data_IF_665681699720
#
_entry.id   IF_665681699720
#
_cell.length_a   1.000
_cell.length_b   1.000
_cell.length_c   1.000
_cell.angle_alpha   90.00
_cell.angle_beta   90.00
_cell.angle_gamma   90.00
#
_symmetry.space_group_name_H-M   'P 1'
#
loop_
_entity.id
_entity.type
_entity.pdbx_description
1 polymer ?
#
# COMPACT_ATOMS: atom_id res chain seq x y z
N UNK A 1 -6.84 -1.00 -18.46
CA UNK A 1 -5.49 -0.66 -17.78
C UNK A 1 -4.18 -0.45 -18.92
N UNK A 2 -3.29 0.57 -18.78
CA UNK A 2 -2.19 0.15 -19.73
C UNK A 2 -1.08 -0.49 -19.12
N UNK A 3 -0.72 -1.27 -20.85
CA UNK A 3 0.46 -2.51 -20.22
C UNK A 3 1.49 -1.88 -21.23
N UNK A 4 2.48 -2.22 -21.16
CA UNK A 4 3.74 -1.83 -21.55
C UNK A 4 4.47 -3.26 -21.96
N UNK A 5 5.27 -3.12 -23.48
CA UNK A 5 6.58 -4.18 -23.41
C UNK A 5 7.58 -3.52 -23.15
N UNK A 6 8.75 -4.69 -22.77
CA UNK A 6 9.74 -4.57 -21.56
C UNK A 6 10.27 -3.16 -22.23
N UNK A 7 10.79 -2.85 -23.23
CA UNK A 7 11.17 -1.90 -24.03
C UNK A 7 10.32 -0.19 -23.85
N UNK A 8 9.18 -0.47 -23.54
CA UNK A 8 8.45 0.57 -23.59
C UNK A 8 8.93 1.33 -22.55
N UNK A 9 8.20 0.03 -21.41
CA UNK A 9 8.93 0.66 -20.02
C UNK A 9 10.12 0.77 -19.55
N UNK A 10 11.13 0.48 -20.23
CA UNK A 10 12.52 0.97 -19.59
C UNK A 10 12.63 2.37 -20.54
N UNK A 11 11.77 2.57 -21.27
CA UNK A 11 12.01 3.86 -22.28
C UNK A 11 11.27 5.22 -21.28
N UNK A 12 10.46 4.56 -20.46
CA UNK A 12 9.18 5.80 -20.12
C UNK A 12 10.22 5.57 -18.35
N UNK A 13 10.44 4.58 -17.94
CA UNK A 13 10.41 4.95 -16.17
C UNK A 13 12.44 4.96 -15.70
N UNK A 14 12.84 4.98 -14.92
CA UNK A 14 14.27 5.21 -14.58
C UNK A 14 14.29 4.07 -13.15
N UNK A 15 15.52 3.63 -13.22
CA UNK A 15 15.55 2.44 -13.04
C UNK A 15 15.46 2.57 -11.06
N UNK A 16 15.51 4.48 -10.70
CA UNK A 16 15.29 4.07 -9.06
C UNK A 16 13.98 4.55 -8.97
N UNK A 17 13.07 4.49 -9.56
CA UNK A 17 11.64 4.86 -9.48
C UNK A 17 10.79 3.97 -8.94
N UNK A 18 10.02 3.72 -8.14
CA UNK A 18 9.14 3.21 -7.34
C UNK A 18 7.78 2.77 -8.02
N UNK A 19 7.82 1.83 -9.14
CA UNK A 19 6.49 2.51 -10.30
C UNK A 19 5.29 2.56 -9.91
N UNK A 20 5.43 1.20 -9.23
CA UNK A 20 4.05 0.63 -8.12
C UNK A 20 3.65 1.59 -7.35
N UNK A 21 4.75 1.37 -6.65
CA UNK A 21 4.44 2.91 -5.37
C UNK A 21 3.79 3.90 -6.23
N UNK A 22 4.13 4.43 -6.80
CA UNK A 22 3.93 5.83 -7.18
C UNK A 22 2.29 5.96 -8.05
N UNK A 23 2.04 4.72 -8.49
CA UNK A 23 0.99 4.74 -9.03
C UNK A 23 -0.02 4.14 -8.15
N UNK A 24 -0.10 3.43 -6.65
CA UNK A 24 -0.60 3.69 -6.00
C UNK A 24 -1.07 4.74 -5.35
N UNK A 25 0.14 5.68 -4.69
CA UNK A 25 -0.10 7.09 -4.05
C UNK A 25 -0.44 8.03 -4.83
N UNK A 26 -0.72 7.88 -6.53
CA UNK A 26 -1.36 8.65 -7.48
C UNK A 26 -2.85 8.36 -7.18
N UNK A 27 -3.25 7.30 -6.74
CA UNK A 27 -4.34 6.89 -6.88
C UNK A 27 -5.31 7.74 -5.65
N UNK A 28 -4.56 7.01 -4.45
CA UNK A 28 -4.94 7.80 -2.81
C UNK A 28 -4.57 9.08 -2.87
N UNK A 29 -3.53 10.03 -3.53
CA UNK A 29 -3.58 11.59 -3.54
C UNK A 29 -4.73 12.30 -4.42
N UNK A 30 -5.38 11.48 -5.45
CA UNK A 30 -7.15 12.15 -5.52
C UNK A 30 -7.87 11.67 -4.90
N UNK A 31 -7.84 10.99 -3.81
CA UNK A 31 -8.86 10.68 -2.68
C UNK A 31 -8.94 11.10 -1.20
N UNK A 32 -7.36 11.53 -1.83
CA UNK A 32 -6.87 12.57 -0.36
C UNK A 32 -6.19 13.75 -0.45
N UNK A 33 -6.99 14.77 -1.29
CA UNK A 33 -6.37 15.36 -1.64
C UNK A 33 -5.00 16.43 -0.83
N UNK A 34 -5.84 16.71 0.35
CA UNK A 34 -4.87 17.89 1.32
C UNK A 34 -4.69 16.99 2.68
N UNK A 35 -3.99 15.62 2.35
CA UNK A 35 -3.90 14.87 3.30
C UNK A 35 -2.97 14.03 3.19
N UNK A 36 -1.75 13.75 3.69
CA UNK A 36 -0.45 13.09 4.41
C UNK A 36 -0.94 11.53 4.95
N UNK A 37 -0.79 10.58 4.45
CA UNK A 37 -1.26 9.44 5.50
C UNK A 37 0.13 9.04 6.42
N UNK A 38 -0.93 8.46 7.78
CA UNK A 38 0.53 7.55 8.66
C UNK A 38 0.68 6.99 7.84
N UNK A 39 2.33 6.50 7.81
CA UNK A 39 3.11 5.60 6.72
C UNK A 39 3.61 4.68 7.94
N UNK A 40 3.88 2.94 7.93
CA UNK A 40 4.08 2.06 8.43
C UNK A 40 4.80 1.18 7.55
N UNK A 41 6.29 1.34 7.21
CA UNK A 41 6.85 0.41 6.64
C UNK A 41 7.64 -0.54 7.74
N UNK A 42 8.32 -1.72 6.96
CA UNK A 42 8.90 -2.86 7.50
C UNK A 42 10.59 -1.75 7.38
N UNK A 43 10.94 -2.58 8.50
CA UNK A 43 12.36 -2.28 9.15
C UNK A 43 13.10 -3.38 7.85
N UNK A 44 13.08 -4.61 7.60
CA UNK A 44 13.59 -5.38 6.69
C UNK A 44 12.29 -6.18 6.16
N UNK A 45 12.53 -5.73 4.50
CA UNK A 45 11.77 -5.70 3.11
C UNK A 45 11.89 -7.10 2.70
N UNK A 46 11.04 -7.71 3.00
CA UNK A 46 10.57 -9.44 2.33
C UNK A 46 11.59 -9.86 1.17
N UNK A 47 11.62 -9.21 0.46
CA UNK A 47 12.92 -9.28 -0.44
C UNK A 47 13.96 -9.68 -0.05
N UNK A 48 14.57 -8.99 1.09
CA UNK A 48 16.19 -9.30 1.62
C UNK A 48 15.67 -10.08 3.14
N UNK A 49 14.56 -10.44 3.14
CA UNK A 49 14.51 -12.19 4.11
C UNK A 49 13.81 -11.11 5.60
N UNK A 50 13.25 -10.23 5.36
CA UNK A 50 12.17 -9.79 6.49
C UNK A 50 11.16 -10.89 6.38
N UNK A 51 10.29 -10.86 8.15
CA UNK A 51 9.14 -11.69 7.82
C UNK A 51 7.80 -11.74 7.42
N UNK A 52 7.61 -9.99 6.90
CA UNK A 52 6.52 -9.17 6.67
C UNK A 52 6.53 -9.11 5.61
N UNK A 53 5.68 -9.81 4.59
CA UNK A 53 5.26 -9.42 3.09
C UNK A 53 4.79 -7.88 2.83
N UNK A 54 4.08 -7.69 3.39
CA UNK A 54 4.37 -6.24 2.83
C UNK A 54 5.36 -5.13 3.34
N UNK A 55 5.55 -4.35 2.06
CA UNK A 55 6.47 -3.31 2.74
C UNK A 55 6.18 -2.02 3.46
N UNK A 56 4.54 -1.70 3.23
CA UNK A 56 4.11 -0.75 4.09
C UNK A 56 2.62 -1.19 3.95
N UNK A 57 2.31 -0.07 5.04
CA UNK A 57 0.98 -0.01 5.24
C UNK A 57 0.52 1.93 5.27
N UNK A 58 -0.17 2.23 4.58
CA UNK A 58 -0.83 3.71 4.75
C UNK A 58 -2.02 3.72 5.51
N UNK A 59 -2.45 4.77 6.19
CA UNK A 59 -3.33 4.95 7.14
C UNK A 59 -3.77 6.37 7.04
N UNK A 60 -5.08 6.48 6.26
CA UNK A 60 -5.63 7.87 5.77
C UNK A 60 -7.24 7.66 6.60
N UNK A 61 -7.55 9.21 7.54
CA UNK A 61 -8.37 9.37 8.17
C UNK A 61 -9.53 10.06 7.00
N UNK A 62 -10.92 9.37 6.82
CA UNK A 62 -11.80 9.42 5.88
C UNK A 62 -12.98 10.48 6.96
N UNK A 63 -13.04 11.56 6.63
CA UNK A 63 -14.47 12.18 7.39
C UNK A 63 -16.08 12.18 6.61
N UNK A 64 -16.20 11.55 5.59
CA UNK A 64 -17.57 10.94 4.89
C UNK A 64 -18.10 10.20 5.37
N UNK A 65 -19.50 10.81 5.55
CA UNK A 65 -20.65 9.85 6.09
C UNK A 65 -20.12 9.71 7.84
N UNK A 66 -19.42 8.25 8.33
CA UNK A 66 -19.31 8.34 9.22
C UNK A 66 -17.71 7.80 9.54
N UNK A 67 -16.90 8.36 10.44
CA UNK A 67 -15.28 9.20 10.46
C UNK A 67 -14.87 7.21 10.67
N UNK A 68 -13.71 6.95 9.27
CA UNK A 68 -12.98 5.75 9.89
C UNK A 68 -11.85 5.92 8.94
N UNK A 69 -10.71 4.98 9.40
CA UNK A 69 -9.76 4.96 9.02
C UNK A 69 -9.76 3.88 7.73
N UNK A 70 -9.37 4.40 6.72
CA UNK A 70 -8.85 3.73 5.35
C UNK A 70 -7.15 3.08 5.28
N UNK A 71 -7.24 1.94 5.30
CA UNK A 71 -6.04 1.37 5.34
C UNK A 71 -5.92 0.73 4.14
N UNK A 72 -4.46 1.11 3.45
CA UNK A 72 -3.86 0.40 1.92
C UNK A 72 -2.72 -0.21 2.27
N UNK A 73 -2.30 -1.41 1.57
CA UNK A 73 -1.17 -2.01 2.11
C UNK A 73 -0.23 -1.60 0.80
N UNK A 74 1.18 -2.23 0.88
CA UNK A 74 2.33 -1.48 -0.40
C UNK A 74 2.57 -3.07 -0.31
N UNK A 75 2.36 -4.11 -0.94
CA UNK A 75 4.08 -4.94 -1.12
C UNK A 75 3.46 -6.41 -1.79
N UNK A 76 1.72 -6.29 -2.27
CA UNK A 76 1.33 -7.34 -3.22
C UNK A 76 1.46 -7.12 -4.34
N UNK A 77 1.47 -5.97 -5.19
CA UNK A 77 1.60 -5.68 -6.33
C UNK A 77 3.24 -5.66 -6.50
N UNK A 78 3.53 -5.48 -8.15
CA UNK A 78 5.21 -4.74 -7.93
C UNK A 78 5.30 -3.09 -7.43
N UNK A 79 5.80 -3.40 -6.88
CA UNK A 79 5.93 -1.33 -6.38
C UNK A 79 7.43 -1.05 -7.51
N UNK A 80 8.16 -1.81 -7.41
CA UNK A 80 9.71 -1.42 -7.48
C UNK A 80 9.88 -1.37 -9.32
N UNK A 81 11.39 -0.74 -9.46
CA UNK A 81 11.51 -0.89 -11.10
C UNK A 81 11.49 -2.71 -11.52
N UNK A 82 10.79 -3.03 -12.37
CA UNK A 82 10.70 -4.35 -12.96
C UNK A 82 10.28 -4.37 -14.42
N UNK A 83 10.98 -4.38 -15.15
CA UNK A 83 10.60 -4.22 -16.57
C UNK A 83 10.38 -5.76 -17.32
N UNK A 84 11.31 -6.42 -16.79
CA UNK A 84 10.97 -8.06 -17.04
C UNK A 84 9.58 -7.98 -16.55
N UNK A 85 8.75 -7.92 -15.81
CA UNK A 85 7.12 -7.81 -15.33
C UNK A 85 6.42 -6.85 -15.98
N UNK A 86 6.64 -6.13 -17.04
CA UNK A 86 6.23 -5.33 -17.58
C UNK A 86 4.92 -6.16 -18.46
N UNK A 87 5.09 -7.03 -18.84
CA UNK A 87 4.41 -7.96 -20.19
C UNK A 87 3.30 -8.72 -19.22
N UNK A 88 3.04 -9.00 -18.05
CA UNK A 88 2.58 -10.00 -16.76
C UNK A 88 1.22 -9.29 -17.28
N UNK A 89 0.35 -10.31 -16.82
CA UNK A 89 -0.88 -10.21 -16.57
C UNK A 89 -1.32 -9.09 -15.91
N UNK A 90 -0.93 -9.82 -14.47
CA UNK A 90 -1.42 -9.04 -13.27
C UNK A 90 0.36 -8.52 -12.87
N UNK A 91 0.44 -7.07 -11.82
CA UNK A 91 1.15 -6.98 -11.10
C UNK A 91 1.39 -7.24 -9.57
N UNK A 92 2.59 -8.26 -9.66
CA UNK A 92 2.56 -8.91 -8.77
C UNK A 92 1.50 -10.29 -8.33
N UNK A 93 1.05 -10.19 -7.49
CA UNK A 93 -0.18 -10.97 -7.25
C UNK A 93 -1.67 -10.60 -7.81
N UNK A 94 -1.77 -9.05 -8.34
CA UNK A 94 -2.80 -8.23 -8.43
C UNK A 94 -3.87 -7.18 -7.84
N UNK A 95 -3.10 -7.74 -6.88
CA UNK A 95 -4.01 -6.44 -5.69
C UNK A 95 -3.19 -6.12 -4.51
N UNK A 96 -3.81 -5.32 -4.15
CA UNK A 96 -3.67 -4.75 -2.50
C UNK A 96 -4.35 -5.17 -1.79
N UNK A 97 -4.25 -5.18 -0.40
CA UNK A 97 -5.68 -4.97 0.58
C UNK A 97 -5.64 -3.81 0.63
N UNK A 98 -7.16 -3.40 1.31
CA UNK A 98 -7.34 -2.42 1.89
C UNK A 98 -8.47 -2.57 2.55
N UNK A 99 -8.77 -1.73 4.07
CA UNK A 99 -9.66 -2.53 5.08
C UNK A 99 -10.27 -0.43 5.17
N UNK A 100 -11.77 -0.87 5.06
CA UNK A 100 -12.29 0.25 6.44
C UNK A 100 -12.30 0.13 7.76
N UNK A 101 -12.41 1.02 9.21
CA UNK A 101 -12.44 0.58 10.25
C UNK A 101 -13.48 1.67 10.92
N UNK A 102 -13.86 1.77 11.94
CA UNK A 102 -14.84 2.70 12.33
C UNK A 102 -14.21 2.15 13.88
N UNK A 103 -13.34 3.48 14.11
CA UNK A 103 -12.73 3.23 15.83
C UNK A 103 -13.51 3.28 16.61
N UNK A 104 -12.93 2.69 17.98
CA UNK A 104 -13.42 2.61 19.06
C UNK A 104 -13.95 3.41 19.32
N UNK A 105 -14.90 3.76 20.46
CA UNK A 105 -15.75 4.64 20.96
C UNK A 105 -14.50 5.55 22.16
N UNK A 106 -13.57 4.70 22.34
CA UNK A 106 -12.46 5.81 22.94
C UNK A 106 -11.29 6.03 21.89
N UNK A 107 -11.22 6.01 20.43
CA UNK A 107 -10.32 6.50 19.86
C UNK A 107 -10.84 7.59 18.77
N UNK A 108 -12.15 7.65 18.75
CA UNK A 108 -12.86 8.65 17.86
C UNK A 108 -12.09 9.77 17.54
N UNK A 109 -11.20 10.37 18.57
CA UNK A 109 -10.95 11.71 18.49
C UNK A 109 -8.98 12.02 18.37
N UNK A 110 -8.75 10.21 18.10
CA UNK A 110 -7.50 10.23 18.12
C UNK A 110 -6.37 10.57 17.03
N UNK A 111 -5.63 11.81 16.74
CA UNK A 111 -4.99 12.44 15.63
C UNK A 111 -3.59 11.55 15.82
N UNK A 112 -3.12 10.49 16.38
CA UNK A 112 -1.42 10.17 16.80
C UNK A 112 -1.54 8.90 16.72
N UNK A 113 -1.07 8.11 16.92
CA UNK A 113 -0.05 7.14 16.73
C UNK A 113 -0.49 6.12 17.60
N UNK A 114 -1.31 6.86 18.96
CA UNK A 114 -1.58 5.93 19.71
C UNK A 114 -2.82 5.44 20.04
N UNK A 115 -3.67 5.56 18.84
CA UNK A 115 -4.82 5.07 18.50
C UNK A 115 -5.18 4.66 17.51
N UNK A 116 -3.83 4.27 16.81
CA UNK A 116 -3.75 3.63 15.62
C UNK A 116 -4.33 2.31 15.51
N UNK A 117 -4.80 1.20 14.25
CA UNK A 117 -5.61 0.11 14.58
C UNK A 117 -4.68 -0.64 13.99
N UNK A 118 -3.05 -1.19 15.05
CA UNK A 118 -2.40 -2.12 15.02
C UNK A 118 -2.50 -3.38 14.91
N UNK A 119 -3.94 -3.69 15.73
CA UNK A 119 -4.42 -4.77 15.30
C UNK A 119 -4.93 -5.44 13.95
N UNK A 120 -5.33 -3.78 13.12
CA UNK A 120 -5.92 -4.36 11.83
C UNK A 120 -4.60 -4.72 10.68
N UNK A 121 -3.71 -3.88 11.18
CA UNK A 121 -1.85 -3.99 10.38
C UNK A 121 -1.63 -5.43 10.36
N UNK A 122 -1.63 -5.79 11.57
CA UNK A 122 -1.26 -7.33 11.74
C UNK A 122 -2.15 -8.22 10.88
N UNK A 123 -3.32 -8.13 11.07
CA UNK A 123 -4.33 -8.87 10.11
C UNK A 123 -3.82 -8.90 8.56
N UNK A 124 -3.51 -7.17 8.50
CA UNK A 124 -3.16 -7.24 6.78
C UNK A 124 -1.91 -8.15 6.56
N UNK A 125 -1.05 -8.13 7.34
CA UNK A 125 0.34 -8.84 7.36
C UNK A 125 0.11 -10.30 6.83
N UNK A 126 -0.39 -10.90 8.27
CA UNK A 126 -0.96 -12.39 8.04
C UNK A 126 -1.41 -12.90 6.91
N UNK A 127 -2.87 -11.65 6.73
CA UNK A 127 -3.58 -12.10 5.11
C UNK A 127 -1.87 -12.61 4.03
N UNK A 128 -1.55 -11.89 4.22
CA UNK A 128 -0.30 -11.54 2.81
C UNK A 128 0.42 -12.78 3.20
N UNK A 129 0.75 -12.95 4.19
CA UNK A 129 1.73 -14.52 4.85
C UNK A 129 0.96 -16.21 3.99
N UNK A 130 -0.33 -15.86 4.30
CA UNK A 130 -1.17 -16.78 3.40
C UNK A 130 -0.84 -17.11 1.80
N UNK A 131 -0.80 -15.32 1.17
CA UNK A 131 -0.86 -15.42 -0.17
C UNK A 131 0.52 -15.65 -1.22
N UNK A 132 1.60 -15.37 -0.13
CA UNK A 132 3.59 -15.11 -0.30
C UNK A 132 3.71 -16.80 0.28
#
# INVERSE_FOLDING_TARGET
MMRYTEEQYKSRFEEDESVGWDAIDEVLDKLYVDQEPRHYGTIIKYMFGGEDPLDGISIYDNHEQIFHRHIVSYGMSELYYSPESAENEFSGWGFEFTFRIVPFEGDKDADNAKHEPYWAMNVMQNLARYVF
#
